data_IF_781879947783
#
_entry.id   IF_781879947783
#
_cell.length_a   1.000
_cell.length_b   1.000
_cell.length_c   1.000
_cell.angle_alpha   90.00
_cell.angle_beta   90.00
_cell.angle_gamma   90.00
#
_symmetry.space_group_name_H-M   'P 1'
#
loop_
_entity.id
_entity.type
_entity.pdbx_description
1 polymer ?
#
# COMPACT_ATOMS: atom_id res chain seq x y z
N UNK A 1 20.46 16.63 5.96
CA UNK A 1 19.95 15.20 5.69
C UNK A 1 19.06 15.02 5.70
N UNK A 2 17.64 14.15 5.13
CA UNK A 2 16.18 14.02 5.01
C UNK A 2 16.48 12.95 4.45
N UNK A 3 16.05 11.93 5.36
CA UNK A 3 14.99 10.61 5.62
C UNK A 3 13.47 11.06 5.19
N UNK A 4 13.22 10.04 3.64
CA UNK A 4 11.80 10.93 3.65
C UNK A 4 10.99 9.68 3.05
N UNK A 5 9.32 9.83 3.39
CA UNK A 5 8.39 9.04 3.14
C UNK A 5 7.34 9.26 2.06
N UNK A 6 7.75 10.42 1.13
CA UNK A 6 7.16 11.20 -0.31
C UNK A 6 8.15 11.74 -0.81
N UNK A 7 7.51 12.28 -2.18
CA UNK A 7 8.43 12.83 -3.02
C UNK A 7 8.36 14.32 -3.11
N UNK A 8 8.07 14.52 -2.11
CA UNK A 8 7.91 16.40 -1.96
C UNK A 8 9.53 16.60 -0.93
N UNK A 9 9.90 17.27 -2.44
CA UNK A 9 11.40 17.82 -2.09
C UNK A 9 11.73 19.11 -1.46
N UNK A 10 10.42 19.35 -0.70
CA UNK A 10 11.06 20.46 0.56
C UNK A 10 11.87 20.45 1.39
N UNK A 11 12.82 20.85 1.31
CA UNK A 11 14.15 20.71 2.42
C UNK A 11 13.51 21.01 3.49
N UNK A 12 12.63 22.30 4.32
CA UNK A 12 12.24 22.83 5.38
C UNK A 12 11.05 22.11 5.98
N UNK A 13 9.78 21.21 5.17
CA UNK A 13 8.68 20.81 5.78
C UNK A 13 9.20 19.69 6.91
N UNK A 14 10.11 18.51 6.53
CA UNK A 14 10.39 17.52 7.36
C UNK A 14 11.54 18.25 7.94
N UNK A 15 12.16 18.23 9.43
CA UNK A 15 12.73 18.28 10.04
C UNK A 15 12.83 16.37 10.48
N UNK A 16 13.06 15.46 9.85
CA UNK A 16 13.89 14.62 10.35
C UNK A 16 12.55 13.23 11.37
N UNK A 17 11.30 14.19 10.87
CA UNK A 17 10.40 13.82 12.77
C UNK A 17 9.34 13.24 11.90
N UNK A 18 8.83 11.79 11.72
CA UNK A 18 7.83 11.21 11.59
C UNK A 18 6.57 11.51 10.53
N UNK A 19 7.28 10.67 9.54
CA UNK A 19 5.86 9.90 8.80
C UNK A 19 5.15 8.88 8.86
N UNK A 20 4.56 8.24 10.18
CA UNK A 20 4.21 6.99 9.77
C UNK A 20 3.39 6.57 8.87
N UNK A 21 4.00 5.78 7.83
CA UNK A 21 3.54 5.31 6.55
C UNK A 21 2.90 4.19 7.24
N UNK A 22 1.53 4.24 6.94
CA UNK A 22 0.62 2.50 7.86
C UNK A 22 0.59 2.14 6.36
N UNK A 23 1.63 0.92 5.87
CA UNK A 23 1.07 0.01 5.11
C UNK A 23 0.05 -1.18 4.91
N UNK A 24 -0.53 -0.98 4.62
CA UNK A 24 -1.25 -3.05 4.21
C UNK A 24 -0.74 -3.50 3.78
N UNK A 25 -0.33 -4.36 3.60
CA UNK A 25 0.44 -4.95 2.94
C UNK A 25 0.01 -6.56 3.10
N UNK A 26 -0.11 -7.74 2.08
CA UNK A 26 -0.22 -8.95 2.04
C UNK A 26 0.28 -10.06 2.71
N UNK A 27 1.51 -10.63 1.28
CA UNK A 27 2.38 -11.73 2.45
C UNK A 27 3.49 -11.00 2.70
N UNK A 28 4.16 -9.81 1.53
CA UNK A 28 5.05 -9.65 1.24
C UNK A 28 5.06 -7.54 1.43
N UNK A 29 5.95 -6.81 2.17
CA UNK A 29 6.10 -5.85 2.25
C UNK A 29 7.42 -5.36 1.34
N UNK A 30 7.50 -4.55 0.29
CA UNK A 30 8.86 -3.74 -0.49
C UNK A 30 8.58 -2.19 -0.59
N UNK A 31 9.45 -1.66 0.22
CA UNK A 31 9.14 0.19 0.16
C UNK A 31 10.91 0.79 -0.06
N UNK A 32 11.08 1.51 -0.72
CA UNK A 32 11.78 2.33 -1.22
C UNK A 32 12.28 3.49 0.04
N UNK A 33 12.47 3.50 0.96
CA UNK A 33 13.25 4.87 1.54
C UNK A 33 13.97 5.81 1.23
N UNK A 34 13.88 6.83 0.64
CA UNK A 34 14.86 8.21 0.12
C UNK A 34 15.59 8.40 1.07
N UNK A 35 16.71 8.57 0.54
CA UNK A 35 18.14 9.20 1.80
C UNK A 35 18.34 10.67 0.88
N UNK A 36 18.25 11.80 1.47
CA UNK A 36 19.13 13.18 0.44
C UNK A 36 19.65 13.83 1.13
N UNK A 37 20.89 14.28 0.57
CA UNK A 37 21.76 15.48 1.20
C UNK A 37 21.26 16.30 0.47
N UNK A 38 20.67 17.07 1.47
CA UNK A 38 20.20 18.55 1.07
C UNK A 38 21.47 19.49 1.63
N UNK A 39 22.57 19.50 2.14
CA UNK A 39 23.70 20.00 2.45
C UNK A 39 24.63 20.38 1.22
N UNK A 40 25.37 21.59 1.15
CA UNK A 40 25.61 22.20 0.42
C UNK A 40 27.00 21.43 0.38
N UNK A 41 27.72 20.44 1.34
CA UNK A 41 28.42 19.55 0.93
C UNK A 41 28.28 18.21 0.88
N UNK A 42 29.48 17.20 0.54
CA UNK A 42 29.22 16.20 0.62
C UNK A 42 29.17 15.52 2.18
N UNK A 43 28.58 14.65 1.89
CA UNK A 43 28.58 13.62 3.76
C UNK A 43 28.75 11.94 3.36
N UNK A 44 29.38 11.75 4.38
CA UNK A 44 29.33 10.37 4.54
C UNK A 44 28.14 9.68 5.76
N UNK A 45 27.77 9.29 5.05
CA UNK A 45 26.48 8.15 6.62
C UNK A 45 26.43 7.06 6.60
N UNK A 46 25.88 6.42 7.43
CA UNK A 46 25.49 5.43 8.49
C UNK A 46 23.90 5.08 8.04
N UNK A 47 23.31 4.31 7.00
CA UNK A 47 22.01 3.61 7.45
C UNK A 47 22.17 2.74 7.75
N UNK A 48 20.70 2.41 8.87
CA UNK A 48 20.42 1.08 9.29
C UNK A 48 19.08 1.21 9.26
N UNK A 49 18.39 -0.22 9.30
CA UNK A 49 17.12 -0.57 8.84
C UNK A 49 16.73 -1.83 9.88
N UNK A 50 16.28 -1.57 10.92
CA UNK A 50 15.65 -2.15 11.98
C UNK A 50 13.96 -2.37 11.81
N UNK A 51 13.54 -3.36 12.24
CA UNK A 51 12.25 -4.49 12.68
C UNK A 51 12.11 -4.36 13.70
N UNK A 52 11.17 -3.29 14.48
CA UNK A 52 10.50 -3.02 15.85
C UNK A 52 9.93 -4.06 16.32
N UNK A 53 9.47 -4.42 17.42
CA UNK A 53 8.82 -6.00 18.11
C UNK A 53 9.54 -6.21 18.98
N UNK A 54 8.49 -7.08 19.83
CA UNK A 54 8.56 -7.98 21.58
C UNK A 54 9.40 -9.30 21.13
N UNK A 55 10.08 -9.95 20.02
CA UNK A 55 11.01 -10.63 19.69
C UNK A 55 11.37 -10.85 18.63
N UNK A 56 12.97 -10.80 18.72
CA UNK A 56 13.89 -10.49 17.91
C UNK A 56 13.55 -12.15 17.00
N UNK A 57 12.90 -11.95 16.03
CA UNK A 57 12.00 -12.94 15.08
C UNK A 57 12.75 -13.72 14.24
N UNK A 58 14.45 -13.22 14.15
CA UNK A 58 15.30 -13.38 12.98
C UNK A 58 15.16 -12.25 11.60
N UNK A 59 13.89 -11.65 11.80
CA UNK A 59 13.19 -10.97 10.46
C UNK A 59 14.21 -9.56 10.54
N UNK A 60 15.34 -9.79 9.81
CA UNK A 60 15.86 -8.81 8.96
C UNK A 60 16.56 -7.63 9.61
N UNK A 61 16.99 -7.57 10.62
CA UNK A 61 18.38 -6.61 10.32
C UNK A 61 19.02 -6.83 9.80
N UNK A 62 19.27 -5.84 9.06
CA UNK A 62 19.99 -5.42 7.78
C UNK A 62 21.52 -4.38 8.30
N UNK A 63 22.69 -5.00 7.72
CA UNK A 63 23.56 -4.53 8.28
C UNK A 63 23.76 -2.79 7.80
N UNK A 64 24.20 -2.21 8.85
CA UNK A 64 24.49 -0.92 8.65
C UNK A 64 25.27 -0.37 7.09
N UNK A 65 24.66 0.30 6.21
CA UNK A 65 25.16 0.87 4.83
C UNK A 65 25.68 1.65 5.18
N UNK A 66 26.97 2.00 4.93
CA UNK A 66 27.74 3.18 4.37
C UNK A 66 27.41 3.46 3.36
N UNK A 67 27.31 5.17 3.13
CA UNK A 67 26.94 5.94 1.62
C UNK A 67 27.74 7.13 1.65
N UNK A 68 28.37 7.54 1.00
CA UNK A 68 28.75 8.60 0.59
C UNK A 68 27.89 9.72 -0.33
N UNK A 69 26.98 10.66 0.17
CA UNK A 69 26.31 11.07 -0.68
C UNK A 69 26.51 12.65 -1.39
N UNK A 70 26.76 12.84 -2.13
CA UNK A 70 26.96 14.86 -2.73
C UNK A 70 25.96 15.80 -2.96
N UNK A 71 25.99 16.44 -2.72
CA UNK A 71 25.18 17.66 -3.01
C UNK A 71 24.03 17.33 -3.65
N UNK A 72 22.99 17.28 -3.23
CA UNK A 72 21.26 17.09 -3.81
C UNK A 72 21.31 15.60 -4.10
N UNK A 73 22.29 14.94 -3.84
CA UNK A 73 22.24 13.04 -4.40
C UNK A 73 21.05 12.96 -3.43
N UNK A 74 20.19 12.01 -4.23
CA UNK A 74 19.56 10.81 -3.17
C UNK A 74 19.53 9.29 -3.58
N UNK A 75 19.51 8.59 -2.81
CA UNK A 75 19.85 7.00 -2.48
C UNK A 75 18.35 6.55 -2.16
N UNK A 76 17.89 4.98 -2.82
CA UNK A 76 16.92 4.89 -2.17
C UNK A 76 17.03 3.62 -1.23
N UNK A 77 16.90 3.46 0.09
CA UNK A 77 17.34 2.09 0.82
C UNK A 77 15.94 1.48 0.72
N UNK A 78 16.04 -0.21 0.24
CA UNK A 78 15.01 -1.13 0.19
C UNK A 78 14.77 -1.55 1.53
N UNK A 79 13.41 -1.21 2.14
CA UNK A 79 12.72 -2.04 3.39
C UNK A 79 11.81 -3.42 2.43
N UNK A 80 12.31 -4.51 3.16
CA UNK A 80 11.76 -5.90 2.64
C UNK A 80 11.33 -6.45 3.84
N UNK A 81 9.94 -6.60 4.10
CA UNK A 81 9.29 -7.94 5.07
C UNK A 81 8.85 -8.92 4.33
N UNK A 82 9.40 -10.24 5.17
CA UNK A 82 7.86 -11.07 4.92
C UNK A 82 7.38 -11.28 5.84
N UNK A 83 5.89 -10.91 5.46
CA UNK A 83 4.96 -10.82 6.30
C UNK A 83 3.77 -12.03 6.76
N UNK A 84 4.27 -13.42 5.88
CA UNK A 84 3.88 -14.64 5.84
C UNK A 84 3.27 -15.43 7.18
N UNK A 85 4.24 -15.50 8.03
CA UNK A 85 3.94 -15.64 9.43
C UNK A 85 3.55 -15.14 9.97
N UNK A 86 2.97 -13.90 9.88
CA UNK A 86 1.96 -12.83 10.87
C UNK A 86 0.61 -12.97 9.99
N UNK A 87 -0.25 -12.73 11.46
CA UNK A 87 -1.78 -12.78 11.37
C UNK A 87 -2.29 -11.32 11.12
N UNK A 88 -3.04 -11.38 10.32
CA UNK A 88 -3.96 -10.18 9.74
C UNK A 88 -4.20 -9.33 10.70
N UNK A 89 -4.39 -7.77 10.55
CA UNK A 89 -4.27 -6.62 11.81
C UNK A 89 -3.03 -6.52 12.18
N UNK A 90 -2.01 -7.99 12.44
CA UNK A 90 -0.72 -7.62 12.88
C UNK A 90 0.01 -6.43 12.63
N UNK A 91 0.65 -6.00 13.10
CA UNK A 91 1.85 -4.48 13.33
C UNK A 91 2.75 -5.02 13.26
N UNK A 92 4.35 -4.02 12.53
CA UNK A 92 5.58 -3.86 12.49
C UNK A 92 5.70 -2.72 12.57
N UNK A 93 7.01 -2.41 12.77
CA UNK A 93 7.38 -1.33 13.05
C UNK A 93 8.55 -1.57 11.98
N UNK A 94 9.03 -0.58 11.63
CA UNK A 94 10.41 -0.22 10.97
C UNK A 94 10.95 0.73 10.87
N UNK A 95 12.19 0.77 11.67
CA UNK A 95 12.52 1.99 11.68
C UNK A 95 14.02 2.09 11.08
N UNK A 96 13.95 3.02 9.65
CA UNK A 96 14.97 3.31 8.91
C UNK A 96 15.32 4.63 9.17
N UNK A 97 17.28 4.92 9.81
CA UNK A 97 17.62 5.63 10.24
C UNK A 97 19.01 5.80 9.40
N UNK A 98 19.35 7.22 9.37
CA UNK A 98 20.49 7.68 9.13
C UNK A 98 21.03 8.56 9.72
N UNK A 99 22.62 7.73 10.04
CA UNK A 99 23.31 8.80 11.10
C UNK A 99 24.78 9.53 10.49
N UNK A 100 25.63 10.07 10.57
CA UNK A 100 27.21 10.37 10.72
C UNK A 100 27.94 9.59 11.56
N UNK A 101 28.56 8.84 10.75
CA UNK A 101 29.52 7.76 11.61
C UNK A 101 30.74 8.23 12.61
N UNK A 102 31.02 9.28 12.19
CA UNK A 102 31.65 10.13 13.61
C UNK A 102 31.18 10.12 14.45
N UNK A 103 29.71 10.64 14.63
CA UNK A 103 29.03 10.93 15.99
C UNK A 103 27.79 9.87 16.16
N UNK A 104 28.10 8.54 16.02
CA UNK A 104 27.57 7.64 15.91
C UNK A 104 25.79 7.77 17.49
N UNK A 105 26.22 8.04 18.70
CA UNK A 105 25.82 8.40 19.56
C UNK A 105 24.76 9.62 19.95
N UNK A 106 25.17 10.57 18.90
CA UNK A 106 24.53 11.64 19.19
C UNK A 106 23.17 11.36 18.78
N UNK A 107 22.06 11.40 18.89
CA UNK A 107 20.91 11.58 19.29
C UNK A 107 19.96 12.30 18.29
N UNK A 108 20.60 13.54 18.57
CA UNK A 108 20.09 15.02 17.83
C UNK A 108 20.71 15.11 16.31
N UNK A 109 21.18 14.18 15.67
CA UNK A 109 21.61 14.24 14.32
C UNK A 109 21.32 13.35 13.49
N UNK A 110 20.63 12.43 13.90
CA UNK A 110 19.82 11.33 13.34
C UNK A 110 18.67 11.54 12.93
N UNK A 111 18.65 11.37 11.71
CA UNK A 111 17.65 11.10 10.69
C UNK A 111 16.62 9.98 10.46
N UNK A 112 15.51 10.03 10.56
CA UNK A 112 14.50 8.28 10.88
C UNK A 112 13.48 8.61 10.48
N UNK A 113 12.67 7.84 9.46
CA UNK A 113 11.42 7.08 9.07
C UNK A 113 11.19 5.89 9.90
N UNK A 114 10.03 5.97 10.56
CA UNK A 114 9.36 5.01 11.12
C UNK A 114 8.24 4.68 10.70
N UNK A 115 8.16 3.15 9.63
CA UNK A 115 7.01 3.03 8.64
C UNK A 115 6.24 1.65 9.89
N UNK A 116 5.07 1.91 9.92
CA UNK A 116 3.92 1.17 10.32
C UNK A 116 3.40 -0.20 9.20
N UNK A 117 4.32 -1.26 9.22
CA UNK A 117 3.56 -1.88 8.57
C UNK A 117 2.64 -2.90 9.27
N UNK A 118 0.77 -2.84 8.42
CA UNK A 118 0.17 -3.82 8.62
C UNK A 118 0.10 -4.83 8.07
N UNK A 119 0.45 -5.93 8.47
CA UNK A 119 -0.08 -7.25 7.63
C UNK A 119 -2.10 -7.14 7.74
N UNK A 120 -2.41 -6.88 6.22
CA UNK A 120 -3.63 -6.95 6.55
C UNK A 120 -4.00 -7.71 4.84
N UNK A 121 -5.10 -9.25 4.67
CA UNK A 121 -4.96 -9.81 3.59
C UNK A 121 -6.43 -8.49 3.01
N UNK A 122 -6.54 -8.96 1.18
CA UNK A 122 -6.52 -8.46 0.92
C UNK A 122 -8.54 -8.73 0.85
N UNK A 123 -8.75 -9.53 1.61
CA UNK A 123 -9.99 -9.79 1.80
C UNK A 123 -10.44 -9.22 2.68
N UNK A 124 -9.64 -9.51 3.70
CA UNK A 124 -9.82 -8.96 5.27
C UNK A 124 -10.18 -7.31 5.06
N UNK A 125 -8.91 -7.12 4.56
CA UNK A 125 -9.79 -5.60 3.79
C UNK A 125 -10.80 -5.21 3.55
N UNK A 126 -11.17 -5.67 2.19
CA UNK A 126 -12.49 -5.35 1.31
C UNK A 126 -13.57 -5.68 2.15
N UNK A 127 -13.66 -6.39 3.51
CA UNK A 127 -14.62 -7.09 4.63
C UNK A 127 -14.48 -5.43 5.23
N UNK A 128 -13.69 -4.83 5.72
CA UNK A 128 -13.52 -4.10 6.46
C UNK A 128 -14.28 -3.00 5.77
N UNK A 129 -14.01 -2.75 4.61
CA UNK A 129 -14.37 -1.54 4.12
C UNK A 129 -15.88 -1.67 3.69
N UNK A 130 -16.24 -3.05 3.48
CA UNK A 130 -18.17 -3.07 2.73
C UNK A 130 -18.50 -3.04 4.21
N UNK A 131 -18.21 -3.49 5.44
CA UNK A 131 -18.98 -2.80 6.91
C UNK A 131 -18.91 -1.48 6.95
N UNK A 132 -17.69 -0.64 7.08
CA UNK A 132 -17.48 0.92 6.78
C UNK A 132 -18.55 1.37 6.46
N UNK A 133 -18.06 1.48 5.03
CA UNK A 133 -19.58 1.94 3.84
C UNK A 133 -21.11 1.35 3.95
N UNK A 134 -21.03 0.04 4.73
CA UNK A 134 -22.53 -0.27 4.92
C UNK A 134 -22.81 0.16 6.17
N UNK A 135 -22.33 0.83 6.85
CA UNK A 135 -22.27 1.68 8.38
C UNK A 135 -23.05 2.99 7.95
N UNK A 136 -22.49 3.59 6.81
CA UNK A 136 -22.89 5.10 6.45
C UNK A 136 -24.31 5.11 5.86
N UNK A 137 -25.00 4.22 5.26
CA UNK A 137 -26.35 3.84 4.48
C UNK A 137 -27.34 4.27 5.00
N UNK A 138 -27.18 4.33 6.21
CA UNK A 138 -28.65 5.24 6.81
C UNK A 138 -28.50 6.56 6.98
N UNK A 139 -27.25 7.29 7.13
CA UNK A 139 -27.14 8.40 7.08
C UNK A 139 -28.03 9.21 5.43
N UNK A 140 -27.97 8.64 4.62
CA UNK A 140 -27.90 9.29 3.59
C UNK A 140 -29.53 9.30 3.48
N UNK A 141 -29.72 10.34 2.25
CA UNK A 141 -31.27 10.67 2.38
C UNK A 141 -31.77 9.44 1.26
N UNK A 142 -33.10 9.08 2.31
CA UNK A 142 -34.46 8.44 1.39
C UNK A 142 -34.33 9.06 -0.41
N UNK A 143 -34.61 7.82 -1.41
CA UNK A 143 -34.58 8.34 -2.61
C UNK A 143 -33.44 7.20 -3.47
N UNK A 144 -33.52 7.97 -4.61
CA UNK A 144 -32.34 7.70 -5.90
C UNK A 144 -30.73 7.69 -4.83
N UNK A 145 -30.68 8.58 -4.57
CA UNK A 145 -29.03 8.26 -4.11
C UNK A 145 -28.80 7.20 -3.45
N UNK A 146 -29.59 7.15 -1.93
CA UNK A 146 -29.44 5.64 -1.18
C UNK A 146 -29.53 4.31 -1.88
N UNK A 147 -30.33 4.34 -2.72
CA UNK A 147 -30.79 3.05 -3.51
C UNK A 147 -29.72 2.78 -4.24
N UNK A 148 -29.18 3.81 -5.16
CA UNK A 148 -28.34 3.07 -5.98
C UNK A 148 -26.49 3.16 -5.07
N UNK A 149 -26.31 3.82 -3.76
CA UNK A 149 -25.38 3.46 -3.06
C UNK A 149 -25.22 1.65 -2.45
N UNK A 150 -26.50 1.38 -2.02
CA UNK A 150 -27.05 0.18 -2.02
C UNK A 150 -26.98 -0.66 -2.52
N UNK A 151 -26.71 -0.52 -3.83
CA UNK A 151 -26.81 -1.14 -5.00
C UNK A 151 -25.81 -1.56 -5.12
N UNK A 152 -24.83 -0.56 -5.11
CA UNK A 152 -22.99 -0.58 -5.28
C UNK A 152 -22.24 -1.52 -4.20
N UNK A 153 -22.92 -1.27 -2.75
CA UNK A 153 -22.18 -2.06 -1.99
C UNK A 153 -22.72 -3.31 -1.98
N UNK A 154 -23.65 -3.97 -2.79
CA UNK A 154 -23.95 -5.45 -3.44
C UNK A 154 -23.38 -6.06 -4.12
N UNK A 155 -22.68 -5.08 -4.92
CA UNK A 155 -21.65 -5.60 -5.72
C UNK A 155 -20.09 -6.21 -5.00
N UNK A 156 -19.48 -5.15 -4.33
CA UNK A 156 -18.67 -5.29 -3.15
C UNK A 156 -19.17 -6.37 -2.40
N UNK A 157 -20.02 -6.76 -2.14
CA UNK A 157 -20.76 -7.90 -0.75
C UNK A 157 -20.30 -9.37 -1.88
N UNK A 158 -20.64 -8.91 -2.95
CA UNK A 158 -20.55 -9.92 -4.06
C UNK A 158 -19.01 -10.60 -4.54
N UNK A 159 -18.38 -9.91 -4.82
CA UNK A 159 -16.84 -10.37 -4.81
C UNK A 159 -16.07 -10.33 -3.49
N UNK A 160 -16.79 -10.07 -2.20
CA UNK A 160 -16.18 -11.72 -1.61
C UNK A 160 -16.89 -12.47 -0.69
N UNK A 161 -18.09 -13.12 -1.82
CA UNK A 161 -18.61 -14.45 -1.76
C UNK A 161 -17.66 -15.34 -1.69
N UNK A 162 -16.99 -16.19 -0.41
CA UNK A 162 -16.47 -17.19 0.29
C UNK A 162 -16.03 -18.43 -1.29
N UNK A 163 -16.80 -18.32 -2.36
CA UNK A 163 -16.43 -19.66 -2.99
C UNK A 163 -15.48 -18.64 -4.05
N UNK A 164 -15.06 -17.56 -4.20
CA UNK A 164 -14.18 -16.90 -5.18
C UNK A 164 -13.03 -16.55 -4.70
N UNK A 165 -12.46 -16.82 -3.38
CA UNK A 165 -11.57 -16.91 -2.65
C UNK A 165 -11.06 -18.38 -2.47
N UNK A 166 -9.73 -18.65 -2.43
CA UNK A 166 -8.83 -19.63 -1.80
C UNK A 166 -8.39 -19.21 -0.38
N UNK A 167 -8.36 -17.82 -0.25
CA UNK A 167 -7.64 -18.17 1.16
C UNK A 167 -7.85 -15.75 1.21
N UNK A 168 -7.20 -15.33 2.30
CA UNK A 168 -7.29 -14.02 2.64
C UNK A 168 -6.50 -13.22 0.85
N UNK A 169 -5.74 -13.63 0.31
CA UNK A 169 -4.67 -13.13 -0.74
C UNK A 169 -4.75 -13.78 -2.03
N UNK A 170 -5.80 -14.78 -2.00
CA UNK A 170 -5.78 -15.71 -3.67
C UNK A 170 -6.88 -16.40 -4.07
N UNK A 171 -7.30 -15.81 -5.15
CA UNK A 171 -8.80 -16.21 -5.49
C UNK A 171 -8.83 -17.22 -6.47
N UNK A 172 -10.07 -17.95 -6.68
CA UNK A 172 -9.87 -19.12 -7.38
C UNK A 172 -9.67 -19.14 -8.90
N UNK A 173 -9.26 -19.68 -9.97
CA UNK A 173 -8.66 -18.81 -10.99
C UNK A 173 -10.23 -18.10 -11.86
N UNK A 174 -11.50 -19.24 -11.78
CA UNK A 174 -12.55 -18.51 -12.57
C UNK A 174 -13.16 -18.06 -11.62
N UNK A 175 -13.07 -17.46 -10.10
CA UNK A 175 -13.57 -16.58 -9.44
C UNK A 175 -12.96 -15.08 -9.35
N UNK A 176 -11.87 -15.13 -9.57
CA UNK A 176 -10.95 -13.49 -9.84
C UNK A 176 -11.56 -12.92 -11.08
N UNK A 177 -11.77 -13.89 -11.86
CA UNK A 177 -12.70 -12.54 -13.06
C UNK A 177 -14.22 -11.87 -12.26
N UNK A 178 -14.99 -13.03 -11.67
CA UNK A 178 -15.99 -12.46 -11.22
C UNK A 178 -15.81 -11.74 -10.18
N UNK A 179 -14.93 -11.54 -9.28
CA UNK A 179 -14.47 -10.40 -8.62
C UNK A 179 -13.95 -8.97 -8.83
N UNK A 180 -13.16 -9.47 -9.97
CA UNK A 180 -12.89 -7.98 -10.34
C UNK A 180 -13.85 -7.03 -10.90
N UNK A 181 -14.75 -8.34 -12.08
CA UNK A 181 -16.11 -7.59 -12.47
C UNK A 181 -16.91 -7.07 -11.69
N UNK A 182 -17.40 -7.55 -10.42
CA UNK A 182 -18.55 -6.64 -9.36
C UNK A 182 -17.08 -5.50 -8.47
N UNK A 183 -15.92 -5.59 -8.52
CA UNK A 183 -15.47 -3.95 -8.18
C UNK A 183 -15.45 -3.04 -9.07
N UNK A 184 -15.34 -3.50 -10.46
CA UNK A 184 -15.10 -2.39 -11.32
C UNK A 184 -16.89 -1.97 -11.18
N UNK A 185 -17.61 -2.50 -11.43
CA UNK A 185 -19.43 -2.40 -11.16
C UNK A 185 -19.50 -1.48 -9.78
N UNK A 186 -19.01 -1.67 -8.68
CA UNK A 186 -18.89 -1.14 -7.02
C UNK A 186 -18.19 0.60 -7.53
N UNK A 187 -16.47 0.64 -7.97
CA UNK A 187 -16.06 1.63 -8.46
C UNK A 187 -16.67 2.89 -9.13
N UNK A 188 -17.16 1.98 -10.25
CA UNK A 188 -18.01 2.79 -11.83
C UNK A 188 -18.87 3.06 -10.75
N UNK A 189 -19.65 2.88 -9.84
CA UNK A 189 -21.37 3.17 -9.25
C UNK A 189 -20.85 4.27 -7.69
N UNK A 190 -19.75 3.80 -7.02
CA UNK A 190 -19.26 4.92 -6.18
C UNK A 190 -18.60 6.07 -6.76
N UNK A 191 -17.71 5.97 -7.66
CA UNK A 191 -17.13 7.32 -8.55
C UNK A 191 -17.99 7.81 -9.00
N UNK A 192 -19.59 7.92 -9.20
CA UNK A 192 -20.44 8.49 -9.78
C UNK A 192 -21.38 9.36 -8.88
N UNK A 193 -20.83 8.34 -7.75
CA UNK A 193 -22.20 9.16 -6.81
C UNK A 193 -21.47 9.81 -6.07
N UNK A 194 -20.23 10.08 -5.99
CA UNK A 194 -19.14 11.10 -4.90
C UNK A 194 -20.32 12.46 -5.11
N UNK A 195 -20.14 12.89 -5.88
CA UNK A 195 -20.40 14.62 -6.63
C UNK A 195 -22.04 14.90 -5.05
N UNK A 196 -22.62 13.52 -5.46
CA UNK A 196 -23.94 13.93 -5.01
C UNK A 196 -24.36 13.22 -3.49
N UNK A 197 -23.47 12.96 -2.77
CA UNK A 197 -22.98 12.39 -1.27
C UNK A 197 -22.71 13.60 -0.01
N UNK A 198 -23.54 13.41 1.00
CA UNK A 198 -22.86 14.65 1.79
C UNK A 198 -21.79 14.41 1.98
N UNK A 199 -20.64 15.53 2.66
CA UNK A 199 -18.93 15.64 2.57
C UNK A 199 -18.74 14.60 3.35
N UNK A 200 -19.16 14.24 4.83
CA UNK A 200 -18.26 13.43 5.78
C UNK A 200 -18.39 11.83 4.98
N UNK A 201 -20.16 11.14 3.95
CA UNK A 201 -19.84 10.09 3.50
C UNK A 201 -18.82 10.60 2.31
N UNK A 202 -18.81 11.16 1.62
CA UNK A 202 -17.96 11.14 0.30
C UNK A 202 -16.53 11.47 0.61
N UNK A 203 -16.10 11.81 1.74
CA UNK A 203 -14.41 11.95 2.08
C UNK A 203 -14.25 10.04 2.39
N UNK A 204 -15.14 9.54 3.34
CA UNK A 204 -15.13 7.86 3.45
C UNK A 204 -15.48 7.22 2.68
N UNK A 205 -15.90 7.67 1.63
CA UNK A 205 -16.16 6.85 0.06
C UNK A 205 -14.86 7.18 -0.44
N UNK A 206 -14.44 8.26 -0.69
CA UNK A 206 -13.09 8.65 -1.50
C UNK A 206 -12.35 7.62 -1.05
N UNK A 207 -12.02 7.71 0.41
CA UNK A 207 -11.23 6.21 0.94
C UNK A 207 -11.40 4.99 0.80
N UNK A 208 -12.25 4.92 1.12
CA UNK A 208 -12.96 3.28 0.79
C UNK A 208 -12.27 2.98 -1.01
N UNK A 209 -13.10 3.70 -2.03
CA UNK A 209 -12.20 3.40 -2.90
C UNK A 209 -11.13 3.43 -3.07
N UNK A 210 -9.65 3.78 -2.41
CA UNK A 210 -8.43 3.55 -2.80
C UNK A 210 -7.87 2.69 -1.82
N UNK A 211 -8.74 2.57 -0.75
CA UNK A 211 -8.11 1.33 -0.08
C UNK A 211 -8.27 0.07 -0.67
N UNK A 212 -9.55 -0.03 -1.47
CA UNK A 212 -9.85 -1.18 -2.22
C UNK A 212 -9.11 -1.83 -3.14
N UNK A 213 -8.67 -0.54 -4.38
CA UNK A 213 -7.90 -0.65 -5.39
C UNK A 213 -6.08 -0.97 -4.57
N UNK A 214 -5.71 -0.43 -3.52
CA UNK A 214 -4.75 -1.14 -2.76
C UNK A 214 -4.67 -2.68 -2.39
N UNK A 215 -6.08 -3.11 -2.00
CA UNK A 215 -6.47 -4.76 -2.20
C UNK A 215 -6.18 -5.18 -3.40
N UNK A 216 -6.55 -4.69 -4.55
CA UNK A 216 -6.39 -5.14 -5.86
C UNK A 216 -4.88 -5.42 -5.92
N UNK A 217 -4.19 -4.47 -5.84
CA UNK A 217 -2.72 -4.28 -5.99
C UNK A 217 -1.96 -5.62 -4.99
N UNK A 218 -2.63 -5.64 -4.14
CA UNK A 218 -2.13 -7.02 -3.04
C UNK A 218 -2.19 -8.41 -3.92
N UNK A 219 -3.59 -8.56 -4.81
CA UNK A 219 -3.96 -9.64 -5.34
C UNK A 219 -3.15 -9.95 -6.14
N UNK A 220 -2.71 -8.95 -6.85
CA UNK A 220 -1.82 -8.78 -8.26
C UNK A 220 -0.76 -9.33 -8.27
N UNK A 221 0.56 -8.43 -7.20
CA UNK A 221 1.37 -8.94 -6.36
C UNK A 221 1.33 -10.20 -5.75
N UNK A 222 0.41 -10.55 -4.87
CA UNK A 222 0.81 -11.81 -4.70
C UNK A 222 0.47 -12.93 -5.63
N UNK A 223 -0.64 -12.82 -6.73
CA UNK A 223 -0.11 -13.84 -7.86
C UNK A 223 0.89 -13.91 -8.47
N UNK A 224 1.54 -12.38 -8.70
CA UNK A 224 2.87 -12.42 -9.49
C UNK A 224 3.98 -12.77 -8.91
N UNK A 225 4.11 -13.22 -7.55
CA UNK A 225 5.52 -13.80 -6.44
C UNK A 225 4.76 -15.33 -6.58
N UNK A 226 3.74 -15.73 -7.31
CA UNK A 226 3.72 -17.60 -7.21
C UNK A 226 3.66 -17.70 -9.07
N UNK A 227 3.98 -16.79 -9.83
CA UNK A 227 3.82 -16.83 -11.39
C UNK A 227 4.76 -17.37 -11.49
N UNK A 228 4.99 -18.19 -12.49
CA UNK A 228 6.30 -18.83 -12.95
C UNK A 228 7.04 -18.02 -13.74
N UNK A 229 8.16 -17.95 -13.64
CA UNK A 229 9.69 -17.09 -13.94
C UNK A 229 9.47 -16.48 -14.88
N UNK A 230 8.87 -16.91 -16.73
CA UNK A 230 9.04 -16.35 -17.47
C UNK A 230 7.73 -15.67 -17.59
N UNK A 231 6.89 -15.26 -16.99
CA UNK A 231 5.52 -14.80 -16.56
C UNK A 231 6.16 -12.85 -15.83
N UNK A 232 6.82 -12.97 -14.81
CA UNK A 232 6.85 -11.97 -13.95
C UNK A 232 7.21 -10.88 -14.66
N UNK A 233 8.20 -10.72 -15.79
CA UNK A 233 8.37 -9.46 -15.84
C UNK A 233 6.97 -8.59 -17.20
N UNK A 234 6.27 -9.47 -17.27
CA UNK A 234 4.95 -8.96 -17.85
C UNK A 234 3.93 -8.48 -16.83
N UNK A 235 3.97 -9.49 -15.71
CA UNK A 235 3.16 -8.89 -14.61
C UNK A 235 3.66 -7.89 -13.84
N UNK A 236 5.09 -7.68 -13.71
CA UNK A 236 5.99 -6.72 -12.96
C UNK A 236 5.30 -5.64 -13.91
N UNK A 237 5.67 -4.89 -15.09
CA UNK A 237 5.22 -4.44 -15.78
C UNK A 237 3.46 -3.87 -15.73
N UNK A 238 3.18 -4.57 -16.00
CA UNK A 238 1.42 -4.20 -15.47
C UNK A 238 0.67 -4.06 -13.88
N UNK A 239 1.71 -4.63 -13.02
CA UNK A 239 1.55 -3.61 -11.55
C UNK A 239 2.09 -2.25 -11.82
N UNK A 240 3.37 -2.03 -12.70
CA UNK A 240 3.64 -0.48 -12.41
C UNK A 240 3.01 0.04 -13.22
N UNK A 241 2.19 0.09 -14.56
CA UNK A 241 1.68 0.97 -14.80
C UNK A 241 0.12 1.25 -14.53
N UNK A 242 -0.32 -0.07 -13.43
CA UNK A 242 -1.29 0.01 -12.40
C UNK A 242 -0.79 0.84 -11.35
N UNK A 243 -0.21 1.06 -11.08
CA UNK A 243 0.94 1.63 -9.82
C UNK A 243 0.51 3.19 -10.35
N UNK A 244 1.57 3.49 -11.66
CA UNK A 244 1.44 4.89 -12.30
C UNK A 244 -0.12 5.55 -12.04
N UNK A 245 -1.34 4.61 -12.22
CA UNK A 245 -2.67 4.85 -13.02
C UNK A 245 -2.89 5.12 -11.48
N UNK A 246 -2.83 4.85 -10.19
CA UNK A 246 -3.11 4.69 -9.16
C UNK A 246 -2.83 6.19 -8.56
N UNK A 247 -1.94 6.15 -8.84
CA UNK A 247 -0.84 7.85 -8.41
C UNK A 247 -1.50 9.33 -9.20
N UNK A 248 -2.11 8.90 -10.48
CA UNK A 248 -2.69 9.80 -11.16
C UNK A 248 -3.88 9.69 -10.68
N UNK A 249 -4.51 9.28 -9.53
CA UNK A 249 -6.23 9.03 -9.48
C UNK A 249 -7.16 8.43 -10.57
N UNK A 250 -6.32 7.52 -11.49
CA UNK A 250 -7.03 7.25 -12.16
C UNK A 250 -7.48 5.57 -11.94
N UNK A 251 -8.25 5.62 -10.93
CA UNK A 251 -8.67 4.30 -10.13
C UNK A 251 -8.76 3.16 -10.80
N UNK A 252 -9.77 3.43 -12.03
CA UNK A 252 -10.44 2.16 -13.18
C UNK A 252 -9.76 2.09 -13.92
N UNK A 253 -8.56 2.50 -13.88
CA UNK A 253 -7.69 2.14 -14.99
C UNK A 253 -6.81 1.47 -14.60
N UNK A 254 -6.23 1.27 -13.09
CA UNK A 254 -5.68 0.37 -11.93
C UNK A 254 -6.60 -0.76 -11.79
N UNK A 255 -7.60 -0.25 -11.40
CA UNK A 255 -7.91 -2.02 -10.61
C UNK A 255 -7.86 -2.60 -12.44
N UNK A 256 -8.14 -1.93 -13.24
CA UNK A 256 -7.96 -3.15 -14.83
C UNK A 256 -6.73 -3.80 -15.16
N UNK A 257 -5.99 -2.59 -14.69
CA UNK A 257 -4.62 -2.84 -14.98
C UNK A 257 -4.39 -4.25 -14.35
N UNK A 258 -4.77 -4.04 -12.40
CA UNK A 258 -4.27 -5.11 -11.64
C UNK A 258 -4.99 -6.93 -11.88
N UNK A 259 -6.29 -6.65 -12.64
CA UNK A 259 -7.00 -7.49 -12.82
C UNK A 259 -6.15 -8.27 -13.94
N UNK A 260 -5.41 -7.24 -15.43
CA UNK A 260 -4.74 -8.06 -15.99
C UNK A 260 -3.29 -8.36 -15.73
N UNK A 261 -2.67 -8.03 -14.57
CA UNK A 261 -1.61 -8.54 -13.82
C UNK A 261 -1.78 -9.96 -13.13
N UNK A 262 -2.89 -10.06 -12.50
CA UNK A 262 -3.51 -10.91 -11.87
C UNK A 262 -3.72 -12.58 -13.04
N UNK A 263 -4.51 -12.19 -14.08
CA UNK A 263 -5.12 -12.69 -15.05
C UNK A 263 -3.84 -13.57 -15.79
N UNK A 264 -3.03 -12.51 -16.11
CA UNK A 264 -1.76 -13.17 -16.44
C UNK A 264 -0.70 -13.99 -16.00
N UNK A 265 -0.56 -13.15 -14.59
CA UNK A 265 -0.33 -15.21 -13.60
C UNK A 265 -0.54 -15.88 -13.41
N UNK A 266 -1.81 -16.27 -13.33
CA UNK A 266 -2.83 -17.19 -12.87
C UNK A 266 -2.87 -17.80 -14.12
N UNK A 267 -2.48 -17.85 -15.62
CA UNK A 267 -2.48 -18.40 -16.81
C UNK A 267 -1.82 -20.17 -16.72
#
# INVERSE_FOLDING_TARGET
LIVGADANANPNDDRGQINLEVIHAGETFSYGVPIVNNGDEPRDVVVEVRVLGDRDDGAGGHEPRELHLEPGEQVIIPVELDLRAFGDGSVRQVLVEAYDPNDPANAQTREHVLLRVVKSSARHDKVYWLDELSSLAPSLPRGSVANRYRNALKHLEAALDPRLWVDGNRLVRNGGVQVFAHEGFFDFAMTRLLPELPRPVRLRVAEGLRALVDCDRILAQTAGNEAAALLLPAVQKLIGEADEARRAGDYTRAIHLYQKAWQTATR
#
